data_IF_314270723933
#
_entry.id   IF_314270723933
#
_cell.length_a   1.000
_cell.length_b   1.000
_cell.length_c   1.000
_cell.angle_alpha   90.00
_cell.angle_beta   90.00
_cell.angle_gamma   90.00
#
_symmetry.space_group_name_H-M   'P 1'
#
loop_
_entity.id
_entity.type
_entity.pdbx_description
1 polymer ?
#
# COMPACT_ATOMS: atom_id res chain seq x y z
N UNK A 1 24.04 18.95 -6.18
CA UNK A 1 22.52 18.46 -5.78
C UNK A 1 21.90 17.79 -6.73
N UNK A 2 20.83 16.78 -6.00
CA UNK A 2 20.03 15.32 -6.62
C UNK A 2 18.94 15.94 -6.91
N UNK A 3 18.39 15.85 -8.21
CA UNK A 3 17.41 16.07 -9.27
C UNK A 3 16.79 15.32 -9.01
N UNK A 4 15.78 15.05 -8.12
CA UNK A 4 14.71 13.80 -8.02
C UNK A 4 13.43 14.47 -9.40
N UNK A 5 12.72 13.70 -9.96
CA UNK A 5 11.40 13.94 -10.56
C UNK A 5 10.54 12.62 -10.74
N UNK A 6 9.42 13.19 -10.20
CA UNK A 6 8.25 11.71 -10.25
C UNK A 6 7.77 12.10 -11.59
N UNK A 7 7.24 11.24 -12.36
CA UNK A 7 6.79 11.16 -13.42
C UNK A 7 5.84 10.28 -13.46
N UNK A 8 4.54 10.77 -14.17
CA UNK A 8 3.55 10.10 -14.11
C UNK A 8 3.22 9.00 -15.16
N UNK A 9 3.05 8.18 -15.70
CA UNK A 9 2.86 7.29 -17.06
C UNK A 9 1.66 6.49 -16.96
N UNK A 10 -0.16 6.99 -16.91
CA UNK A 10 -1.16 6.37 -16.90
C UNK A 10 -0.77 5.60 -14.91
N UNK A 11 -0.87 4.77 -14.55
CA UNK A 11 -1.19 4.24 -13.79
C UNK A 11 0.25 3.83 -13.57
N UNK A 12 1.10 4.08 -13.64
CA UNK A 12 2.29 3.88 -13.40
C UNK A 12 3.52 4.79 -13.17
N UNK A 13 4.46 5.09 -11.68
CA UNK A 13 5.13 6.32 -11.67
C UNK A 13 6.70 5.91 -12.16
N UNK A 14 7.55 7.07 -12.39
CA UNK A 14 8.73 6.50 -12.83
C UNK A 14 9.23 7.19 -11.75
N UNK A 15 10.56 6.95 -10.92
CA UNK A 15 11.47 8.22 -9.91
C UNK A 15 12.89 7.87 -10.92
N UNK A 16 13.11 9.29 -11.21
CA UNK A 16 14.52 9.75 -11.65
C UNK A 16 15.41 10.58 -10.51
N UNK A 17 16.45 10.33 -10.56
CA UNK A 17 17.08 11.30 -10.14
C UNK A 17 18.54 11.10 -11.50
N UNK A 18 19.09 12.65 -11.08
CA UNK A 18 20.04 13.45 -11.99
C UNK A 18 20.03 12.65 -13.52
N UNK A 19 18.63 12.11 -14.08
CA UNK A 19 18.64 12.21 -15.33
C UNK A 19 18.09 10.60 -15.33
N UNK A 20 18.49 10.02 -14.64
CA UNK A 20 18.55 8.20 -14.54
C UNK A 20 17.52 7.74 -13.94
N UNK A 21 16.20 6.52 -14.44
CA UNK A 21 15.87 6.12 -14.07
C UNK A 21 15.76 5.05 -12.70
N UNK A 22 15.71 5.40 -11.61
CA UNK A 22 16.13 5.12 -10.27
C UNK A 22 14.53 3.79 -10.05
N UNK A 23 13.40 3.89 -10.44
CA UNK A 23 12.21 2.68 -10.27
C UNK A 23 11.31 3.13 -11.02
N UNK A 24 10.56 2.23 -11.97
CA UNK A 24 9.66 2.36 -12.77
C UNK A 24 8.40 1.33 -12.36
N UNK A 25 7.41 1.42 -11.45
CA UNK A 25 6.37 0.55 -10.86
C UNK A 25 5.43 1.68 -10.82
N UNK A 26 4.32 0.68 -10.81
CA UNK A 26 3.11 1.24 -9.84
C UNK A 26 3.08 1.68 -8.69
N UNK A 27 2.12 2.20 -8.22
CA UNK A 27 2.70 3.29 -6.70
C UNK A 27 2.29 2.40 -5.91
N UNK A 28 1.67 1.12 -5.94
CA UNK A 28 1.41 0.15 -4.49
C UNK A 28 3.10 -0.23 -4.74
N UNK A 29 3.51 -0.99 -5.64
CA UNK A 29 5.18 -1.51 -5.92
C UNK A 29 6.14 -0.14 -5.50
N UNK A 30 6.00 0.85 -5.57
CA UNK A 30 7.29 2.09 -5.19
C UNK A 30 6.97 2.10 -3.78
N UNK A 31 6.02 2.05 -2.89
CA UNK A 31 5.66 1.99 -1.80
C UNK A 31 6.09 0.63 -0.69
N UNK A 32 5.23 -0.22 -1.50
CA UNK A 32 5.72 -1.31 -0.80
C UNK A 32 7.12 -1.92 -0.98
N UNK A 33 7.85 -1.37 -2.00
CA UNK A 33 9.10 -2.65 -2.31
C UNK A 33 9.90 -1.43 -2.90
N UNK A 34 10.43 -0.63 -1.81
CA UNK A 34 10.97 0.51 -2.60
C UNK A 34 12.57 0.08 -3.24
N UNK A 35 12.75 0.63 -4.18
CA UNK A 35 14.06 0.04 -5.30
C UNK A 35 15.46 -0.23 -4.16
N UNK A 36 15.71 0.98 -3.56
CA UNK A 36 16.64 1.40 -2.78
C UNK A 36 16.57 2.35 -1.42
N UNK A 37 17.46 2.88 -0.94
CA UNK A 37 16.90 3.54 0.03
C UNK A 37 16.77 5.03 -0.23
N UNK A 38 17.38 5.26 -1.36
CA UNK A 38 17.29 6.39 -1.66
C UNK A 38 16.01 6.81 -2.31
N UNK A 39 15.12 5.53 -2.63
CA UNK A 39 13.36 6.17 -3.16
C UNK A 39 12.90 5.70 -1.66
N UNK A 40 13.75 4.90 -0.68
CA UNK A 40 12.72 4.96 0.50
C UNK A 40 12.72 6.11 0.86
N UNK A 41 13.62 6.93 1.07
CA UNK A 41 13.59 8.42 2.07
C UNK A 41 12.77 9.36 1.10
N UNK A 42 12.62 8.92 -0.19
CA UNK A 42 11.92 9.90 -1.04
C UNK A 42 10.56 9.89 -0.80
N UNK A 43 10.20 8.64 -0.44
CA UNK A 43 8.40 8.61 0.26
C UNK A 43 7.92 8.39 1.49
N UNK A 44 9.03 8.43 1.79
CA UNK A 44 8.83 8.09 3.86
C UNK A 44 7.57 9.13 4.08
N UNK A 45 7.61 10.10 3.48
CA UNK A 45 6.50 11.10 3.88
C UNK A 45 5.26 10.89 3.34
N UNK A 46 5.07 10.03 2.00
CA UNK A 46 3.80 10.20 2.08
C UNK A 46 2.93 9.22 2.50
N UNK A 47 1.47 9.99 2.95
CA UNK A 47 0.47 9.38 3.30
C UNK A 47 -0.02 7.61 3.24
N UNK A 48 0.66 6.92 3.66
CA UNK A 48 -0.22 5.43 3.37
C UNK A 48 -1.52 5.55 2.76
N UNK A 49 -1.89 5.85 3.92
CA UNK A 49 -3.12 5.18 4.05
C UNK A 49 -4.23 5.74 3.02
N UNK A 50 -3.57 6.86 1.93
CA UNK A 50 -4.66 7.20 1.08
C UNK A 50 -3.96 6.77 -0.37
N UNK A 51 -2.94 6.16 -0.56
CA UNK A 51 -2.21 5.22 -1.30
C UNK A 51 -2.34 3.82 -1.50
N UNK A 52 -2.12 2.96 -0.62
CA UNK A 52 -2.20 1.74 -0.36
C UNK A 52 -3.48 1.14 -0.43
N UNK A 53 -3.82 0.34 -1.34
CA UNK A 53 -4.86 -0.45 -1.70
C UNK A 53 -5.07 -1.58 -1.06
N UNK A 54 -5.95 -2.05 -0.62
CA UNK A 54 -6.35 -3.63 -0.23
C UNK A 54 -5.87 -4.36 -0.59
N UNK A 55 -5.91 -4.44 -1.71
CA UNK A 55 -4.79 -5.99 -2.18
C UNK A 55 -3.66 -5.60 -2.31
N UNK A 56 -3.30 -4.70 -1.45
CA UNK A 56 -1.44 -4.80 -1.56
C UNK A 56 -0.78 -5.30 0.02
N UNK A 57 -2.39 -5.57 0.85
CA UNK A 57 -2.26 -6.03 2.08
C UNK A 57 -3.20 -6.99 2.43
N UNK A 58 -3.93 -7.34 1.82
CA UNK A 58 -4.88 -8.44 2.35
C UNK A 58 -4.12 -9.70 2.42
N UNK A 59 -5.08 -10.79 2.89
CA UNK A 59 -4.59 -11.77 3.16
C UNK A 59 -5.55 -12.83 2.24
N UNK A 60 -4.75 -13.03 1.16
CA UNK A 60 -5.56 -14.06 -0.03
C UNK A 60 -6.60 -15.40 0.31
N UNK A 61 -7.70 -15.38 0.62
CA UNK A 61 -8.81 -16.14 0.41
C UNK A 61 -10.13 -16.11 -0.40
N UNK A 62 -10.89 -17.04 -0.28
CA UNK A 62 -11.88 -16.81 -1.38
C UNK A 62 -12.98 -17.09 -0.22
N UNK A 63 -13.07 -17.10 0.68
CA UNK A 63 -14.18 -17.25 1.76
C UNK A 63 -14.54 -15.77 2.62
N UNK A 64 -15.67 -15.90 2.71
CA UNK A 64 -16.31 -14.50 2.89
C UNK A 64 -16.01 -14.68 4.24
N UNK A 65 -15.77 -12.86 5.10
CA UNK A 65 -15.47 -13.38 6.38
C UNK A 65 -16.52 -12.35 7.33
N UNK A 66 -16.44 -12.28 8.42
CA UNK A 66 -17.77 -11.67 8.92
C UNK A 66 -18.29 -10.08 9.00
N UNK A 67 -17.27 -9.18 8.57
CA UNK A 67 -17.70 -7.94 8.48
C UNK A 67 -17.63 -7.48 7.60
N UNK A 68 -17.47 -6.21 6.97
CA UNK A 68 -17.87 -5.30 5.88
C UNK A 68 -17.33 -6.07 5.08
N UNK A 69 -17.79 -5.66 3.23
CA UNK A 69 -17.21 -5.61 2.00
C UNK A 69 -16.88 -4.81 1.26
N UNK A 70 -15.15 -4.97 1.02
CA UNK A 70 -14.66 -3.54 0.32
C UNK A 70 -14.43 -3.87 -0.95
N UNK A 71 -14.00 -3.16 -1.53
CA UNK A 71 -12.91 -3.66 -3.09
C UNK A 71 -11.71 -3.36 -3.03
N UNK A 72 -11.20 -4.33 -3.47
CA UNK A 72 -9.49 -4.64 -3.68
C UNK A 72 -8.52 -3.36 -4.21
N UNK A 73 -9.04 -2.42 -4.42
CA UNK A 73 -8.86 -0.91 -5.11
C UNK A 73 -8.70 0.20 -4.37
N UNK A 74 -9.91 -0.23 -2.97
CA UNK A 74 -9.89 0.90 -1.66
C UNK A 74 -8.45 0.68 -0.90
N UNK A 75 -8.93 2.40 -1.18
CA UNK A 75 -7.07 2.41 -0.39
C UNK A 75 -8.05 2.70 1.58
N UNK A 76 -6.75 2.46 2.33
CA UNK A 76 -6.65 2.21 3.71
C UNK A 76 -7.37 2.93 4.12
N UNK A 77 -7.57 4.17 4.27
CA UNK A 77 -8.05 5.40 4.19
C UNK A 77 -9.99 5.04 4.78
N UNK A 78 -10.06 4.95 3.46
CA UNK A 78 -11.84 4.44 3.20
C UNK A 78 -12.12 3.12 3.57
N UNK A 79 -10.98 1.93 3.77
CA UNK A 79 -11.53 0.81 4.74
C UNK A 79 -11.60 0.88 6.28
N UNK A 80 -11.10 1.37 7.02
CA UNK A 80 -10.67 1.85 7.65
C UNK A 80 -11.97 2.65 8.34
N UNK A 81 -12.35 3.75 8.21
CA UNK A 81 -13.97 4.50 8.00
C UNK A 81 -14.69 3.03 8.20
N UNK A 82 -14.92 2.62 7.21
CA UNK A 82 -16.24 1.53 6.90
C UNK A 82 -16.03 0.30 8.18
N UNK A 83 -14.48 0.07 8.55
CA UNK A 83 -14.76 -1.16 9.31
C UNK A 83 -14.31 -0.69 10.83
N UNK A 84 -14.58 0.81 11.06
CA UNK A 84 -14.46 1.38 12.35
C UNK A 84 -15.69 0.87 12.80
N UNK A 85 -16.51 0.71 12.27
CA UNK A 85 -18.21 -0.05 13.05
C UNK A 85 -18.04 -1.29 13.36
N UNK A 86 -17.42 -1.90 13.38
CA UNK A 86 -17.06 -3.50 13.86
C UNK A 86 -15.63 -3.94 13.59
N UNK A 87 -14.21 -3.08 14.48
CA UNK A 87 -13.57 -3.31 14.26
C UNK A 87 -12.76 -4.71 14.61
N UNK A 88 -13.41 -5.38 15.41
CA UNK A 88 -12.80 -6.85 15.64
C UNK A 88 -13.55 -7.68 14.55
N UNK A 89 -14.23 -7.26 13.42
CA UNK A 89 -15.00 -8.31 12.50
C UNK A 89 -13.96 -8.10 11.30
N UNK A 90 -13.07 -9.23 10.64
CA UNK A 90 -12.44 -9.09 9.48
C UNK A 90 -13.21 -8.96 8.33
N UNK A 91 -12.80 -7.87 7.37
CA UNK A 91 -13.55 -7.28 6.35
C UNK A 91 -13.34 -8.68 5.24
N UNK A 92 -14.16 -8.55 4.08
CA UNK A 92 -14.35 -9.18 2.76
C UNK A 92 -13.77 -8.48 1.71
N UNK A 93 -12.62 -8.79 1.18
CA UNK A 93 -12.22 -8.31 -0.06
C UNK A 93 -12.53 -8.55 -1.27
N UNK A 94 -13.34 -8.17 -2.30
CA UNK A 94 -13.42 -8.48 -3.78
C UNK A 94 -12.88 -7.52 -4.70
N UNK A 95 -12.83 -8.38 -5.65
CA UNK A 95 -12.85 -7.63 -7.16
C UNK A 95 -13.68 -6.94 -8.00
N UNK A 96 -13.15 -6.39 -8.84
CA UNK A 96 -14.60 -6.01 -9.90
C UNK A 96 -15.44 -6.30 -10.46
N UNK A 97 -15.58 -7.82 -10.52
CA UNK A 97 -16.41 -9.16 -10.88
C UNK A 97 -17.22 -9.10 -9.66
N UNK A 98 -16.79 -8.81 -8.36
CA UNK A 98 -17.99 -9.34 -6.72
C UNK A 98 -16.99 -10.58 -6.41
N UNK A 99 -15.86 -11.30 -6.93
CA UNK A 99 -15.58 -12.54 -6.74
C UNK A 99 -14.52 -11.84 -5.59
N UNK A 100 -14.51 -12.97 -4.30
CA UNK A 100 -13.65 -12.68 -3.22
C UNK A 100 -12.58 -13.29 -3.21
N UNK A 101 -11.77 -12.19 -3.06
CA UNK A 101 -10.44 -12.29 -3.17
C UNK A 101 -9.45 -12.47 -2.12
N UNK A 102 -9.97 -11.51 -0.79
CA UNK A 102 -9.12 -12.16 0.11
C UNK A 102 -9.59 -11.63 1.15
N UNK A 103 -9.19 -11.06 2.77
CA UNK A 103 -9.63 -10.64 4.13
C UNK A 103 -8.51 -9.50 4.22
N UNK A 104 -9.62 -8.69 5.18
CA UNK A 104 -8.50 -7.61 5.70
C UNK A 104 -9.04 -7.94 7.40
N UNK A 105 -7.83 -7.42 8.68
CA UNK A 105 -7.95 -7.12 9.64
C UNK A 105 -7.59 -5.89 9.87
N UNK A 106 -8.38 -5.38 11.09
CA UNK A 106 -7.58 -4.18 11.92
C UNK A 106 -6.46 -4.24 11.52
N UNK A 107 -5.43 -5.17 12.11
CA UNK A 107 -4.12 -5.22 12.44
C UNK A 107 -3.42 -4.92 11.22
N UNK A 108 -3.87 -5.49 9.97
CA UNK A 108 -3.33 -5.41 8.46
C UNK A 108 -3.37 -3.66 7.83
N UNK A 109 -4.53 -3.16 8.49
CA UNK A 109 -4.71 -1.83 8.31
C UNK A 109 -3.48 -0.94 9.18
N UNK A 110 -3.44 -1.44 10.31
CA UNK A 110 -2.42 -0.34 11.06
C UNK A 110 -0.78 -0.87 10.54
N UNK A 111 -0.62 -2.13 10.29
CA UNK A 111 0.71 -2.76 9.80
C UNK A 111 1.20 -1.38 8.75
N UNK A 112 -0.25 -1.54 7.28
CA UNK A 112 -0.01 -1.34 6.20
C UNK A 112 0.47 0.57 6.25
N UNK A 113 -0.19 1.08 7.74
CA UNK A 113 0.45 2.66 7.20
C UNK A 113 1.24 2.82 8.08
N UNK A 114 1.71 1.84 8.69
CA UNK A 114 3.33 2.14 9.39
C UNK A 114 4.39 2.39 8.20
N UNK A 115 5.06 3.67 8.41
CA UNK A 115 6.14 3.65 7.65
C UNK A 115 7.17 2.21 7.67
N UNK A 116 7.70 1.98 6.32
CA UNK A 116 9.01 1.44 6.28
C UNK A 116 10.34 1.58 7.11
N UNK A 117 10.58 0.67 7.41
CA UNK A 117 12.16 1.06 8.20
C UNK A 117 13.02 1.23 6.90
N UNK A 118 14.07 2.48 7.55
CA UNK A 118 14.94 2.65 6.67
C UNK A 118 15.75 1.31 6.08
N UNK A 119 16.24 0.72 4.36
CA UNK A 119 16.82 -0.19 4.34
C UNK A 119 18.53 -0.57 5.14
N UNK A 120 18.89 0.86 5.11
CA UNK A 120 20.27 1.17 5.65
C UNK A 120 20.44 0.74 7.41
N UNK A 121 18.93 0.64 8.22
CA UNK A 121 18.96 0.99 9.76
C UNK A 121 18.28 0.28 10.37
N UNK A 122 17.96 -1.04 10.01
CA UNK A 122 17.08 -2.01 10.48
C UNK A 122 18.04 -2.66 11.04
N UNK A 123 19.17 -2.65 11.14
CA UNK A 123 20.29 -3.44 11.57
C UNK A 123 20.38 -3.48 13.36
N UNK A 124 19.92 -2.22 13.43
CA UNK A 124 20.21 -2.24 15.06
C UNK A 124 18.93 -2.89 16.29
N UNK A 125 17.91 -3.52 15.34
CA UNK A 125 16.69 -3.79 15.98
C UNK A 125 16.19 -2.60 16.51
#
# INVERSE_FOLDING_TARGET
MTLTKLWRLGDRIAILRDGSMVQDSDPQEIIMNPADEYVSDFIKDINRARVIQAKSIMTPTNSKSSGATVREDMVLEDILQIMSDAPSKPGTIENAKGKITGKIEMVNLVEGMKRPKSLGTNITG
#
